data_IF_040613226522
#
_entry.id   IF_040613226522
#
_cell.length_a   1.000
_cell.length_b   1.000
_cell.length_c   1.000
_cell.angle_alpha   90.00
_cell.angle_beta   90.00
_cell.angle_gamma   90.00
#
_symmetry.space_group_name_H-M   'P 1'
#
loop_
_entity.id
_entity.type
_entity.pdbx_description
1 polymer ?
#
# COMPACT_ATOMS: atom_id res chain seq x y z
N UNK A 1 4.13 -3.10 -13.08
CA UNK A 1 2.72 -3.86 -13.40
C UNK A 1 2.49 -5.23 -13.08
N UNK A 2 1.40 -5.54 -12.23
CA UNK A 2 1.58 -7.14 -12.15
C UNK A 2 -0.01 -7.36 -12.79
N UNK A 3 0.09 -8.05 -13.33
CA UNK A 3 -1.23 -8.59 -14.18
C UNK A 3 -2.08 -9.79 -13.93
N UNK A 4 -3.21 -9.36 -14.20
CA UNK A 4 -3.77 -11.30 -14.38
C UNK A 4 -3.17 -12.37 -12.91
N UNK A 5 -3.20 -11.47 -11.51
CA UNK A 5 -2.70 -12.75 -10.77
C UNK A 5 -3.85 -12.57 -9.73
N UNK A 6 -4.38 -13.72 -9.59
CA UNK A 6 -5.51 -14.00 -8.35
C UNK A 6 -4.53 -13.79 -6.77
N UNK A 7 -3.56 -13.95 -6.80
CA UNK A 7 -2.67 -14.04 -5.41
C UNK A 7 -0.98 -14.03 -5.88
N UNK A 8 -0.49 -13.30 -5.39
CA UNK A 8 1.05 -13.14 -5.40
C UNK A 8 1.65 -12.80 -4.32
N UNK A 9 3.06 -13.36 -4.05
CA UNK A 9 3.49 -12.89 -3.01
C UNK A 9 5.00 -12.30 -3.58
N UNK A 10 5.96 -11.38 -3.74
CA UNK A 10 6.87 -11.11 -4.43
C UNK A 10 7.95 -10.78 -3.36
N UNK A 11 9.11 -11.25 -3.62
CA UNK A 11 10.22 -10.56 -2.72
C UNK A 11 10.49 -8.98 -2.94
N UNK A 12 10.84 -8.35 -2.06
CA UNK A 12 10.63 -6.84 -1.52
C UNK A 12 11.79 -6.42 -2.80
N UNK A 13 12.85 -6.63 -2.98
CA UNK A 13 13.69 -6.42 -3.61
C UNK A 13 13.05 -6.10 -5.42
N UNK A 14 12.36 -6.87 -5.59
CA UNK A 14 11.87 -7.21 -7.49
C UNK A 14 10.63 -5.77 -7.34
N UNK A 15 10.19 -5.29 -6.08
CA UNK A 15 8.97 -3.99 -6.39
C UNK A 15 9.78 -2.78 -5.97
N UNK A 16 9.11 -1.76 -7.26
CA UNK A 16 9.47 -0.15 -7.00
C UNK A 16 8.69 -0.07 -5.09
N UNK A 17 10.02 1.02 -4.69
CA UNK A 17 10.04 1.01 -3.54
C UNK A 17 10.03 2.48 -3.54
N UNK A 18 8.82 2.56 -2.45
CA UNK A 18 7.60 3.99 -2.39
C UNK A 18 8.25 4.55 -1.38
N UNK A 19 9.11 4.27 -1.03
CA UNK A 19 9.82 4.90 0.15
C UNK A 19 10.37 6.60 -0.11
N UNK A 20 10.11 7.68 0.67
CA UNK A 20 10.73 8.78 0.20
C UNK A 20 10.16 9.45 -0.87
N UNK A 21 9.13 9.42 -1.59
CA UNK A 21 8.41 9.59 -2.87
C UNK A 21 7.36 10.20 -2.46
N UNK A 22 6.47 10.77 -3.90
CA UNK A 22 5.70 10.78 -3.99
C UNK A 22 5.22 9.47 -5.29
N UNK A 23 3.95 8.73 -4.89
CA UNK A 23 3.85 8.11 -5.65
C UNK A 23 2.28 7.66 -5.81
N UNK A 24 1.61 6.79 -6.68
CA UNK A 24 0.39 6.16 -7.05
C UNK A 24 0.64 4.48 -6.96
N UNK A 25 -0.77 4.18 -6.29
CA UNK A 25 -0.88 2.93 -6.33
C UNK A 25 -1.96 2.86 -7.16
N UNK A 26 -2.55 1.93 -8.41
CA UNK A 26 -3.47 1.75 -9.18
C UNK A 26 -3.86 0.57 -9.12
N UNK A 27 -5.28 0.29 -8.57
CA UNK A 27 -5.88 -1.51 -8.68
C UNK A 27 -6.88 -1.33 -9.50
N UNK A 28 -7.39 -2.10 -10.96
CA UNK A 28 -8.25 -2.53 -11.78
C UNK A 28 -8.74 -3.70 -10.85
N UNK A 29 -10.03 -4.01 -10.57
CA UNK A 29 -10.99 -4.92 -9.70
C UNK A 29 -12.19 -5.11 -10.67
N UNK A 30 -12.52 -6.38 -10.77
CA UNK A 30 -13.80 -6.86 -10.99
C UNK A 30 -14.67 -7.45 -9.82
N UNK A 31 -15.63 -6.99 -9.46
CA UNK A 31 -17.01 -6.81 -8.46
C UNK A 31 -17.76 -7.99 -8.93
N UNK A 32 -18.17 -8.79 -8.21
CA UNK A 32 -18.68 -9.32 -8.67
C UNK A 32 -21.01 -9.29 -7.95
N UNK A 33 -21.34 -9.79 -8.74
CA UNK A 33 -22.74 -9.20 -8.26
C UNK A 33 -23.19 -8.95 -6.88
N UNK A 34 -22.78 -10.11 -6.02
CA UNK A 34 -22.93 -10.07 -4.52
C UNK A 34 -21.43 -9.21 -4.09
N UNK A 35 -21.09 -8.62 -4.30
CA UNK A 35 -20.25 -7.60 -3.85
C UNK A 35 -18.95 -8.23 -3.28
N UNK A 36 -18.09 -7.99 -3.27
CA UNK A 36 -16.03 -8.78 -2.57
C UNK A 36 -15.82 -7.72 -1.64
N UNK A 37 -14.63 -8.60 -0.76
CA UNK A 37 -14.20 -7.50 0.15
C UNK A 37 -12.63 -8.79 0.37
N UNK A 38 -11.56 -8.34 1.17
CA UNK A 38 -10.51 -8.42 1.24
C UNK A 38 -9.28 -7.59 0.50
N UNK A 39 -7.89 -8.29 0.76
CA UNK A 39 -7.09 -7.38 0.34
C UNK A 39 -6.74 -7.61 -0.80
N UNK A 40 -7.07 -6.20 -1.78
CA UNK A 40 -6.09 -6.18 -2.91
C UNK A 40 -4.55 -6.11 -3.06
N UNK A 41 -4.12 -5.20 -2.46
CA UNK A 41 -2.35 -5.33 -2.43
C UNK A 41 -1.81 -4.51 -0.87
N UNK A 42 -1.04 -5.23 -0.52
CA UNK A 42 -0.11 -4.80 0.76
C UNK A 42 1.06 -5.05 0.84
N UNK A 43 2.20 -4.83 1.53
CA UNK A 43 3.63 -4.52 1.52
C UNK A 43 3.57 -4.22 3.29
N UNK A 44 4.71 -5.13 4.01
CA UNK A 44 4.76 -4.98 5.20
C UNK A 44 3.90 -5.52 5.91
N UNK A 45 3.65 -4.85 7.38
CA UNK A 45 2.84 -5.46 8.28
C UNK A 45 2.34 -4.55 9.38
N UNK A 46 2.16 -4.67 10.61
CA UNK A 46 1.28 -3.85 11.28
C UNK A 46 1.96 -2.83 11.83
N UNK A 47 3.42 -3.43 12.11
CA UNK A 47 4.79 -2.56 12.61
C UNK A 47 4.39 -1.44 11.87
N UNK A 48 5.16 -1.49 10.18
CA UNK A 48 5.24 -0.76 9.50
C UNK A 48 4.87 -1.10 8.04
N UNK A 49 3.90 -0.27 7.05
CA UNK A 49 3.46 -1.11 5.92
C UNK A 49 2.41 -0.51 5.80
N UNK A 50 1.96 -0.36 4.28
CA UNK A 50 0.33 -0.09 3.53
C UNK A 50 -0.55 -1.16 3.27
N UNK A 51 -1.80 -0.66 2.97
CA UNK A 51 -2.55 -2.20 2.30
C UNK A 51 -3.73 -0.83 1.76
N UNK A 52 -4.10 -1.30 0.70
CA UNK A 52 -5.59 -0.89 -0.48
C UNK A 52 -6.15 -2.33 -0.27
N UNK A 53 -7.26 -2.36 0.58
CA UNK A 53 -8.37 -3.51 0.44
C UNK A 53 -9.77 -2.53 0.49
N UNK A 54 -10.83 -3.91 0.54
CA UNK A 54 -12.26 -3.47 0.71
C UNK A 54 -12.49 -4.04 2.01
N UNK A 55 -13.11 -3.29 2.80
CA UNK A 55 -14.03 -3.32 4.25
C UNK A 55 -14.84 -4.64 4.31
N UNK A 56 -15.28 -4.88 5.46
CA UNK A 56 -16.67 -5.87 5.16
C UNK A 56 -17.87 -5.82 4.51
N UNK A 57 -17.81 -4.17 4.77
CA UNK A 57 -18.88 -3.75 3.78
C UNK A 57 -18.44 -3.59 2.23
N UNK A 58 -17.55 -3.76 2.08
CA UNK A 58 -17.33 -3.93 0.11
C UNK A 58 -16.80 -2.43 0.27
N UNK A 59 -16.36 -1.50 0.88
CA UNK A 59 -15.77 0.09 0.64
C UNK A 59 -14.24 -0.01 0.61
N UNK A 60 -13.71 0.72 -0.58
CA UNK A 60 -12.15 0.48 -0.61
C UNK A 60 -11.25 1.84 0.75
N UNK A 61 -10.43 1.13 0.89
CA UNK A 61 -9.54 1.30 1.78
C UNK A 61 -8.06 1.59 1.73
N UNK A 62 -7.54 2.61 2.20
CA UNK A 62 -6.03 3.25 1.72
C UNK A 62 -5.28 2.52 4.23
N UNK A 63 -4.82 2.28 3.86
CA UNK A 63 -4.61 1.53 5.56
C UNK A 63 -2.60 1.86 5.46
N UNK A 64 -1.89 2.59 6.19
CA UNK A 64 -1.09 3.02 6.36
C UNK A 64 -0.34 3.21 7.94
N UNK A 65 0.52 1.99 8.28
CA UNK A 65 1.11 2.00 9.61
C UNK A 65 2.73 2.29 9.88
N UNK A 66 2.31 3.35 10.78
CA UNK A 66 3.71 3.78 10.85
C UNK A 66 4.45 3.58 12.26
N UNK A 67 5.25 2.52 12.50
CA UNK A 67 6.01 1.86 13.42
C UNK A 67 4.95 1.31 14.33
N UNK A 68 3.83 0.93 13.95
CA UNK A 68 2.74 0.44 14.99
C UNK A 68 2.20 0.92 15.85
N UNK A 69 2.17 2.46 15.82
CA UNK A 69 2.44 3.73 16.64
C UNK A 69 1.37 4.52 16.08
N UNK A 70 1.29 5.03 14.25
CA UNK A 70 0.23 5.45 13.94
C UNK A 70 -0.31 4.84 12.63
N UNK A 71 -1.72 5.13 12.88
CA UNK A 71 -2.19 4.63 11.63
C UNK A 71 -3.01 5.54 10.99
N UNK A 72 -2.88 5.74 9.65
CA UNK A 72 -3.39 6.58 8.78
C UNK A 72 -4.78 5.87 7.84
N UNK A 73 -6.09 6.19 8.05
CA UNK A 73 -6.46 5.75 7.66
C UNK A 73 -7.47 5.95 6.50
N UNK A 74 -7.56 5.84 5.33
CA UNK A 74 -8.80 6.52 4.49
C UNK A 74 -9.55 5.36 4.16
N UNK A 75 -11.25 5.58 4.39
CA UNK A 75 -11.92 4.83 3.59
C UNK A 75 -13.12 5.72 2.76
N UNK A 76 -13.36 5.08 2.19
CA UNK A 76 -14.49 5.43 1.07
C UNK A 76 -15.94 5.49 1.41
N UNK A 77 -16.95 6.24 1.41
CA UNK A 77 -18.00 6.29 2.18
C UNK A 77 -19.49 5.13 1.47
N UNK A 78 -18.51 4.89 0.12
CA UNK A 78 -19.57 3.54 -0.18
C UNK A 78 -18.70 2.81 -0.42
N UNK A 79 -19.84 1.47 -0.58
CA UNK A 79 -19.07 0.28 -1.01
C UNK A 79 -18.93 0.37 -2.63
N UNK A 80 -18.09 -0.27 -3.27
CA UNK A 80 -18.23 -0.56 -5.02
C UNK A 80 -19.35 -1.37 -5.26
N UNK A 81 -20.12 -1.19 -6.00
CA UNK A 81 -20.88 -1.29 -7.62
C UNK A 81 -20.29 -2.61 -7.71
N UNK A 82 -21.48 -3.22 -8.40
CA UNK A 82 -20.94 -4.18 -9.42
C UNK A 82 -20.57 -4.26 -10.96
N UNK A 83 -18.89 -4.73 -11.23
CA UNK A 83 -18.53 -4.84 -12.19
C UNK A 83 -17.46 -4.18 -12.09
N UNK A 84 -16.41 -3.39 -13.25
CA UNK A 84 -15.00 -3.22 -12.96
C UNK A 84 -15.10 -1.50 -12.73
N UNK A 85 -13.90 -1.70 -11.66
CA UNK A 85 -13.75 -0.08 -10.88
C UNK A 85 -12.09 -0.01 -11.09
N UNK A 86 -11.28 1.35 -11.17
CA UNK A 86 -10.02 1.78 -10.84
C UNK A 86 -10.07 1.93 -9.38
N UNK A 87 -9.55 1.82 -8.42
CA UNK A 87 -9.18 2.31 -7.35
C UNK A 87 -7.48 2.42 -7.00
N UNK A 88 -7.47 3.89 -6.91
CA UNK A 88 -5.97 4.60 -6.86
C UNK A 88 -5.64 5.24 -5.66
N UNK A 89 -4.76 5.27 -5.03
CA UNK A 89 -3.87 5.96 -3.90
C UNK A 89 -2.81 6.60 -4.40
N UNK A 90 -3.02 7.89 -4.13
CA UNK A 90 -2.14 9.29 -4.65
C UNK A 90 -1.30 9.55 -3.46
N UNK A 91 -0.15 9.52 -3.52
CA UNK A 91 0.64 10.42 -2.16
C UNK A 91 1.63 11.36 -2.76
N UNK A 92 1.40 12.58 -2.14
CA UNK A 92 2.27 13.58 -2.39
C UNK A 92 3.17 13.70 -1.23
N UNK A 93 4.41 13.56 -1.59
CA UNK A 93 4.93 13.84 -0.71
C UNK A 93 6.07 15.25 -0.40
N UNK A 94 6.17 15.71 1.30
CA UNK A 94 6.64 16.88 1.46
C UNK A 94 7.86 16.57 1.46
N UNK A 95 8.79 15.78 1.23
CA UNK A 95 10.53 15.85 1.30
C UNK A 95 11.00 14.96 2.92
N UNK A 96 12.63 15.76 2.40
CA UNK A 96 13.19 14.74 3.79
C UNK A 96 13.46 13.13 3.51
N UNK A 97 13.70 12.82 4.78
CA UNK A 97 14.27 11.22 5.21
C UNK A 97 12.38 11.21 6.21
N UNK A 98 11.78 9.94 5.41
CA UNK A 98 10.23 9.35 6.62
C UNK A 98 9.15 10.60 6.87
N UNK A 99 9.57 11.68 5.96
CA UNK A 99 8.68 12.95 6.27
C UNK A 99 7.29 12.64 5.79
N UNK A 100 6.11 13.54 6.29
CA UNK A 100 5.03 13.56 6.02
C UNK A 100 4.67 13.29 4.32
N UNK A 101 3.29 13.52 4.22
CA UNK A 101 2.30 14.04 3.02
C UNK A 101 0.97 13.98 3.48
N UNK A 102 0.25 14.62 1.97
CA UNK A 102 -0.88 14.11 1.77
C UNK A 102 -1.73 12.89 1.15
N UNK A 103 -2.02 11.74 1.11
CA UNK A 103 -2.84 11.15 0.84
C UNK A 103 -4.21 11.35 -0.10
N UNK A 104 -4.56 10.45 -1.07
CA UNK A 104 -5.90 10.97 -1.49
C UNK A 104 -6.37 9.16 -2.54
N UNK A 105 -7.46 9.07 -1.90
CA UNK A 105 -7.99 7.34 -2.16
C UNK A 105 -9.23 7.72 -3.87
N UNK A 106 -9.25 7.47 -4.37
CA UNK A 106 -10.03 7.41 -5.76
C UNK A 106 -10.59 6.64 -6.09
N UNK A 107 -12.01 6.31 -6.67
CA UNK A 107 -12.73 5.22 -6.91
C UNK A 107 -13.05 6.08 -8.41
N UNK A 108 -12.44 5.14 -9.82
CA UNK A 108 -13.25 5.58 -10.96
C UNK A 108 -12.76 6.94 -11.58
N UNK A 109 -11.36 7.86 -10.97
CA UNK A 109 -10.90 8.70 -11.01
C UNK A 109 -11.60 9.84 -10.10
N UNK A 110 -12.50 9.63 -9.49
CA UNK A 110 -13.01 10.74 -8.61
C UNK A 110 -12.52 10.22 -7.12
N UNK A 111 -11.98 11.64 -6.55
CA UNK A 111 -11.51 11.47 -4.78
C UNK A 111 -12.53 11.23 -4.41
N UNK A 112 -12.12 10.15 -3.15
CA UNK A 112 -13.66 9.65 -2.25
C UNK A 112 -13.09 9.81 -0.37
N UNK A 113 -11.99 10.09 -0.48
CA UNK A 113 -11.04 10.24 0.70
C UNK A 113 -9.73 10.80 0.76
N UNK A 114 -9.18 11.85 1.68
CA UNK A 114 -8.00 12.22 2.33
C UNK A 114 -7.77 11.97 3.47
N UNK A 115 -6.12 11.83 3.58
CA UNK A 115 -5.62 11.78 5.20
C UNK A 115 -4.02 12.16 4.66
N UNK A 116 -3.90 12.94 5.82
CA UNK A 116 -2.51 13.73 5.96
C UNK A 116 -1.95 12.95 6.66
N UNK A 117 -0.75 12.34 6.33
CA UNK A 117 0.28 11.19 6.65
C UNK A 117 1.32 12.44 7.40
N UNK A 118 1.34 12.08 8.81
CA UNK A 118 2.50 13.25 9.14
C UNK A 118 3.50 12.67 9.23
N UNK A 119 3.98 11.01 9.71
CA UNK A 119 4.85 10.40 9.21
C UNK A 119 5.36 8.86 8.03
N UNK A 120 6.63 9.18 7.56
CA UNK A 120 6.06 7.71 6.67
C UNK A 120 7.07 6.87 7.06
N UNK A 121 7.34 5.80 6.32
CA UNK A 121 8.60 4.59 6.90
C UNK A 121 9.70 4.86 5.94
N UNK A 122 11.12 5.43 6.47
CA UNK A 122 11.94 5.71 5.52
C UNK A 122 12.96 4.71 4.79
N UNK A 123 13.04 3.50 5.07
CA UNK A 123 14.11 2.88 5.14
C UNK A 123 13.31 1.65 5.33
N UNK A 124 12.42 0.97 6.17
CA UNK A 124 12.35 -0.75 5.21
C UNK A 124 11.08 -1.20 6.22
N UNK A 125 10.00 -1.35 5.62
CA UNK A 125 8.62 -2.00 6.17
C UNK A 125 8.61 -2.86 6.97
N UNK A 126 9.62 -4.09 7.03
CA UNK A 126 9.82 -4.98 8.08
C UNK A 126 11.16 -5.71 8.18
N UNK A 127 11.40 -5.68 9.72
CA UNK A 127 12.70 -6.57 9.60
C UNK A 127 12.42 -8.20 9.56
N UNK A 128 11.53 -8.86 9.21
CA UNK A 128 11.29 -10.32 9.28
C UNK A 128 10.90 -10.38 7.53
N UNK A 129 11.33 -9.82 6.96
CA UNK A 129 11.20 -10.05 5.28
C UNK A 129 9.72 -10.20 4.95
N UNK A 130 9.12 -9.25 5.19
CA UNK A 130 7.65 -9.29 4.72
C UNK A 130 7.64 -8.78 3.31
N UNK A 131 6.64 -9.74 2.12
CA UNK A 131 6.68 -9.54 0.71
C UNK A 131 6.06 -8.86 0.56
N UNK A 132 5.53 -7.96 -0.85
CA UNK A 132 4.55 -7.42 -1.22
C UNK A 132 3.73 -8.13 -2.01
N UNK A 133 2.45 -8.18 -1.14
CA UNK A 133 1.16 -9.27 -1.63
C UNK A 133 0.24 -8.62 -2.22
N UNK A 134 -0.44 -9.67 -3.68
CA UNK A 134 -1.31 -9.40 -4.03
C UNK A 134 -2.52 -9.96 -3.94
N UNK A 135 -4.07 -9.75 -4.01
CA UNK A 135 -4.69 -10.83 -3.49
C UNK A 135 -5.00 -10.76 -2.19
N UNK A 136 -3.93 -10.77 -0.94
CA UNK A 136 -4.02 -11.48 0.32
C UNK A 136 -3.00 -10.49 0.94
N UNK A 137 -2.81 -10.45 1.96
CA UNK A 137 -1.94 -9.66 2.52
C UNK A 137 -1.50 -11.02 3.99
N UNK A 138 -0.25 -11.71 3.39
CA UNK A 138 0.10 -13.47 3.86
C UNK A 138 1.03 -12.88 5.31
N UNK A 139 0.90 -11.74 5.89
CA UNK A 139 1.77 -11.76 7.44
C UNK A 139 0.98 -11.41 7.71
N UNK A 140 1.75 -10.62 9.43
CA UNK A 140 0.65 -10.01 9.94
C UNK A 140 0.02 -8.70 9.39
N UNK A 141 -1.34 -8.50 9.33
CA UNK A 141 -2.47 -7.70 8.82
C UNK A 141 -1.42 -6.14 9.23
N UNK A 142 -1.48 -5.50 8.02
CA UNK A 142 -1.33 -4.18 8.10
C UNK A 142 -2.27 -3.28 8.70
N UNK A 143 -3.64 -3.71 8.74
CA UNK A 143 -4.78 -2.73 8.54
C UNK A 143 -5.58 -3.52 9.68
N UNK A 144 -6.85 -3.40 9.92
CA UNK A 144 -7.68 -3.79 10.85
C UNK A 144 -8.40 -4.75 9.99
N UNK A 145 -8.30 -6.17 9.86
CA UNK A 145 -8.66 -7.15 8.98
C UNK A 145 -8.22 -8.40 9.34
N UNK A 146 -9.46 -9.07 9.15
CA UNK A 146 -8.68 -10.68 9.60
C UNK A 146 -7.41 -11.24 9.30
N UNK A 147 -7.08 -12.24 9.56
CA UNK A 147 -5.34 -12.52 8.78
C UNK A 147 -5.86 -13.50 7.87
N UNK A 148 -7.13 -14.37 7.68
CA UNK A 148 -7.78 -14.54 6.20
C UNK A 148 -8.58 -13.70 5.76
N UNK A 149 -7.59 -12.83 4.94
CA UNK A 149 -8.09 -11.31 4.65
C UNK A 149 -7.16 -11.51 2.85
N UNK A 150 -8.46 -12.76 2.41
CA UNK A 150 -8.08 -13.24 0.92
C UNK A 150 -9.06 -11.85 -0.51
N UNK A 151 -9.19 -11.70 -1.09
CA UNK A 151 -10.08 -10.65 -2.03
C UNK A 151 -10.36 -11.17 -2.93
N UNK A 152 -12.04 -11.37 -2.32
CA UNK A 152 -12.66 -12.38 -3.28
C UNK A 152 -13.52 -11.97 -4.40
N UNK A 153 -13.03 -10.71 -5.13
CA UNK A 153 -13.06 -10.61 -6.53
C UNK A 153 -12.11 -10.51 -7.34
N UNK A 154 -12.49 -10.33 -8.24
CA UNK A 154 -11.08 -10.48 -9.61
C UNK A 154 -10.35 -9.18 -9.63
N UNK A 155 -8.93 -9.84 -9.37
CA UNK A 155 -7.81 -8.78 -9.59
C UNK A 155 -7.37 -8.19 -11.07
N UNK A 156 -7.36 -7.31 -12.27
CA UNK A 156 -7.42 -7.40 -13.39
C UNK A 156 -5.54 -7.16 -13.13
N UNK A 157 -5.57 -5.50 -12.42
CA UNK A 157 -4.02 -5.64 -12.29
C UNK A 157 -3.73 -4.80 -11.37
N UNK A 158 -2.79 -4.61 -10.93
CA UNK A 158 -2.07 -3.69 -9.41
C UNK A 158 -0.43 -3.03 -10.60
N UNK A 159 -0.92 -1.84 -10.51
CA UNK A 159 0.31 -0.65 -10.57
C UNK A 159 1.12 0.16 -9.49
N UNK A 160 2.33 -0.24 -9.49
CA UNK A 160 2.91 0.61 -8.61
C UNK A 160 4.00 1.87 -9.05
N UNK A 161 3.47 3.23 -9.24
CA UNK A 161 4.32 4.38 -9.94
C UNK A 161 4.98 4.96 -8.79
N UNK A 162 6.24 5.74 -9.09
CA UNK A 162 6.50 6.72 -8.42
C UNK A 162 6.60 7.72 -9.83
N UNK A 163 6.49 9.03 -8.77
CA UNK A 163 5.89 9.82 -9.26
C UNK A 163 6.73 11.20 -9.42
N UNK A 164 8.20 11.02 -7.94
CA UNK A 164 9.24 11.79 -7.55
C UNK A 164 10.62 10.65 -7.17
N UNK A 165 11.54 11.11 -6.76
CA UNK A 165 12.79 11.12 -6.83
C UNK A 165 13.09 11.70 -5.77
N UNK A 166 13.81 10.81 -4.84
CA UNK A 166 14.65 11.76 -3.27
C UNK A 166 15.68 12.25 -3.69
N UNK A 167 15.52 13.87 -3.10
CA UNK A 167 16.93 14.62 -2.82
C UNK A 167 18.50 13.45 -3.41
N UNK A 168 19.18 13.85 -3.90
CA UNK A 168 20.73 12.93 -4.34
C UNK A 168 21.28 13.05 -2.60
N UNK A 169 21.21 13.71 -1.80
CA UNK A 169 21.67 13.49 -0.12
C UNK A 169 20.74 12.67 0.54
N UNK A 170 19.26 12.85 0.54
CA UNK A 170 18.29 12.19 1.10
C UNK A 170 18.83 10.69 0.51
N UNK A 171 18.70 10.54 -1.00
CA UNK A 171 18.99 9.30 -1.49
C UNK A 171 20.46 7.94 -1.30
N UNK A 172 21.55 9.06 -0.54
CA UNK A 172 22.79 8.61 0.39
C UNK A 172 22.52 8.40 1.78
N UNK A 173 21.38 9.09 2.40
CA UNK A 173 21.29 8.62 3.39
C UNK A 173 20.70 7.24 3.19
N UNK A 174 19.59 7.34 2.45
CA UNK A 174 18.52 6.01 2.40
C UNK A 174 19.68 5.12 2.22
N UNK A 175 20.79 4.63 1.39
CA UNK A 175 21.46 3.69 0.91
C UNK A 175 22.27 3.34 1.84
N UNK A 176 22.92 3.99 2.70
CA UNK A 176 23.58 3.89 3.86
C UNK A 176 22.58 3.17 5.16
N UNK A 177 21.53 3.86 5.15
CA UNK A 177 20.73 3.34 6.51
C UNK A 177 20.65 1.72 5.59
N UNK A 178 20.27 1.32 4.60
CA UNK A 178 19.29 -0.01 3.42
C UNK A 178 20.90 -0.75 4.31
N UNK A 179 22.37 -0.50 3.91
CA UNK A 179 23.20 -1.07 3.84
C UNK A 179 23.31 -1.53 5.44
N UNK A 180 23.31 -0.51 6.38
CA UNK A 180 23.34 -0.88 7.92
C UNK A 180 22.46 -1.63 8.48
N UNK A 181 20.94 -1.75 7.72
CA UNK A 181 20.28 -2.51 7.92
C UNK A 181 20.77 -4.00 7.66
N UNK A 182 20.83 -4.12 5.99
CA UNK A 182 21.69 -5.51 6.06
C UNK A 182 22.57 -6.21 6.43
N UNK A 183 23.30 -5.64 6.91
CA UNK A 183 24.22 -5.64 8.24
C UNK A 183 24.05 -6.20 9.44
N UNK A 184 22.69 -5.86 9.77
CA UNK A 184 22.53 -6.39 11.27
C UNK A 184 21.27 -7.44 11.21
N UNK A 185 21.23 -8.10 10.10
CA UNK A 185 20.12 -9.36 9.91
C UNK A 185 21.60 -10.58 9.03
N UNK A 186 22.64 -10.56 8.97
CA UNK A 186 23.46 -11.55 9.44
C UNK A 186 23.78 -12.06 10.83
#
# INVERSE_FOLDING_TARGET
AVTGVQTCALPICSVVNLKNCSFRISAEVEVPAGGCTGVIAAQGGNMAGWSLYLDATGRPCDHYSWLGHEHYVIAAPDPLGHGRHEVTVDFAYDGGMGGGGDAVLSVDGRPVGTVRKEHTVPVIFSISGETFDVGLDSGVPVGDYPMINRFTGGIIGVTLERLSEPSPEIRALIEDAEFRASLAVQ
#
